data_IF_225262953334
#
_entry.id   IF_225262953334
#
_cell.length_a   1.000
_cell.length_b   1.000
_cell.length_c   1.000
_cell.angle_alpha   90.00
_cell.angle_beta   90.00
_cell.angle_gamma   90.00
#
_symmetry.space_group_name_H-M   'P 1'
#
loop_
_entity.id
_entity.type
_entity.pdbx_description
1 polymer ?
#
# COMPACT_ATOMS: atom_id res chain seq x y z
N UNK A 1 -26.63 -5.80 10.84
CA UNK A 1 -26.22 -6.10 9.31
C UNK A 1 -25.21 -5.93 8.22
N UNK A 2 -23.58 -5.49 8.54
CA UNK A 2 -23.03 -5.58 7.31
C UNK A 2 -21.85 -6.26 7.22
N UNK A 3 -22.20 -7.17 6.18
CA UNK A 3 -21.23 -8.64 6.44
C UNK A 3 -19.97 -8.96 5.76
N UNK A 4 -19.43 -9.49 6.18
CA UNK A 4 -18.19 -10.88 5.74
C UNK A 4 -17.95 -10.32 4.54
N UNK A 5 -16.91 -10.14 3.99
CA UNK A 5 -16.06 -10.60 2.50
C UNK A 5 -14.45 -10.65 2.59
N UNK A 6 -13.91 -12.32 2.74
CA UNK A 6 -13.17 -12.69 2.72
C UNK A 6 -12.23 -12.09 0.66
N UNK A 7 -11.68 -12.03 0.78
CA UNK A 7 -11.07 -11.38 -0.70
C UNK A 7 -10.37 -10.09 -0.32
N UNK A 8 -9.24 -10.63 -1.05
CA UNK A 8 -8.08 -9.76 -0.74
C UNK A 8 -8.01 -8.00 -2.17
N UNK A 9 -9.34 -7.29 -1.14
CA UNK A 9 -10.15 -6.31 -1.84
C UNK A 9 -9.11 -4.79 -1.22
N UNK A 10 -8.81 -4.62 -2.14
CA UNK A 10 -8.53 -3.27 -2.02
C UNK A 10 -9.36 -2.37 -0.86
N UNK A 11 -8.74 -1.47 -0.19
CA UNK A 11 -9.57 -0.97 0.85
C UNK A 11 -10.29 0.76 0.42
N UNK A 12 -11.13 0.37 -0.26
CA UNK A 12 -11.63 1.45 -1.21
C UNK A 12 -12.44 2.11 -0.23
N UNK A 13 -13.09 2.04 0.63
CA UNK A 13 -13.15 3.51 1.77
C UNK A 13 -12.72 4.41 2.65
N UNK A 14 -11.30 4.04 2.80
CA UNK A 14 -10.30 5.29 3.19
C UNK A 14 -9.05 5.38 3.20
N UNK A 15 -8.31 6.17 3.48
CA UNK A 15 -7.27 6.51 3.07
C UNK A 15 -6.09 5.59 3.50
N UNK A 16 -5.38 5.23 2.48
CA UNK A 16 -4.38 4.39 3.50
C UNK A 16 -3.21 4.82 3.87
N UNK A 17 -2.72 4.12 4.94
CA UNK A 17 -1.30 4.95 5.31
C UNK A 17 -0.23 5.73 4.79
N UNK A 18 -0.38 5.62 3.70
CA UNK A 18 0.08 6.62 2.81
C UNK A 18 -0.20 7.94 2.73
N UNK A 19 -1.46 7.37 2.57
CA UNK A 19 -2.52 8.98 2.06
C UNK A 19 -2.50 9.96 3.41
N UNK A 20 -3.10 9.05 4.39
CA UNK A 20 -3.22 9.28 5.77
C UNK A 20 -2.00 10.31 6.10
N UNK A 21 -0.78 9.87 6.18
CA UNK A 21 0.59 10.36 6.54
C UNK A 21 0.78 11.69 5.57
N UNK A 22 0.41 11.86 4.41
CA UNK A 22 0.59 13.12 3.07
C UNK A 22 -0.27 13.66 3.56
N UNK A 23 -1.52 13.53 4.12
CA UNK A 23 -2.71 14.27 4.31
C UNK A 23 -3.59 14.46 2.90
N UNK A 24 -3.36 13.79 1.82
CA UNK A 24 -3.35 14.07 0.54
C UNK A 24 -4.52 12.85 0.43
N UNK A 25 -5.93 13.48 -0.10
CA UNK A 25 -7.10 12.27 -1.12
C UNK A 25 -6.56 11.35 -1.67
N UNK A 26 -7.17 10.32 -1.56
CA UNK A 26 -6.45 8.81 -2.28
C UNK A 26 -6.93 9.78 -3.54
N UNK A 27 -6.39 9.08 -4.69
CA UNK A 27 -6.92 9.63 -6.00
C UNK A 27 -7.73 8.97 -6.19
N UNK A 28 -9.03 9.43 -6.81
CA UNK A 28 -10.08 8.26 -7.37
C UNK A 28 -9.64 7.77 -8.66
N UNK A 29 -9.54 6.32 -8.22
CA UNK A 29 -8.17 5.72 -9.30
C UNK A 29 -7.11 4.90 -8.95
N UNK A 30 -7.36 4.48 -7.98
CA UNK A 30 -6.25 3.66 -6.95
C UNK A 30 -4.80 4.47 -6.38
N UNK A 31 -4.76 3.82 -5.01
CA UNK A 31 -3.93 4.69 -4.81
C UNK A 31 -2.57 3.20 -4.63
N UNK A 32 -1.73 3.77 -5.21
CA UNK A 32 -0.30 2.91 -5.64
C UNK A 32 0.09 2.24 -4.28
N UNK A 33 0.25 3.25 -3.22
CA UNK A 33 0.52 2.85 -1.89
C UNK A 33 -0.29 1.79 -1.10
N UNK A 34 -1.50 1.78 -0.74
CA UNK A 34 -3.36 1.02 -0.84
C UNK A 34 -2.33 -0.26 -0.35
N UNK A 35 -1.64 -1.19 -1.41
CA UNK A 35 -1.41 -2.66 -1.41
C UNK A 35 -0.31 -3.17 -0.50
N UNK A 36 0.39 -1.32 -0.70
CA UNK A 36 1.91 -2.26 0.43
C UNK A 36 1.52 -1.40 1.85
N UNK A 37 0.64 -0.65 2.28
CA UNK A 37 0.36 0.30 3.39
C UNK A 37 -0.93 0.54 3.78
N UNK A 38 -1.37 -0.22 4.77
CA UNK A 38 -2.60 -0.53 5.52
C UNK A 38 -2.95 0.80 5.93
N UNK A 39 -4.75 0.68 6.12
CA UNK A 39 -5.18 1.93 6.82
C UNK A 39 -4.80 2.32 8.66
N UNK A 40 -4.00 1.42 9.12
CA UNK A 40 -3.85 1.06 10.69
C UNK A 40 -2.66 2.03 10.69
N UNK A 41 -2.52 2.23 11.93
CA UNK A 41 -1.53 3.13 12.68
C UNK A 41 -0.02 2.47 11.93
N UNK A 42 -0.02 1.26 11.70
CA UNK A 42 1.13 0.94 11.47
C UNK A 42 1.27 0.88 10.33
N UNK A 43 0.11 1.07 9.63
CA UNK A 43 0.63 1.54 7.95
C UNK A 43 1.02 2.80 7.75
N UNK A 44 0.89 3.90 8.89
CA UNK A 44 1.42 5.27 8.60
C UNK A 44 2.45 5.15 8.93
N UNK A 45 3.16 4.72 10.07
CA UNK A 45 4.44 4.28 10.84
C UNK A 45 5.69 3.56 9.63
N UNK A 46 5.33 2.83 9.04
CA UNK A 46 5.88 2.23 7.90
C UNK A 46 5.82 2.97 6.57
N UNK A 47 5.04 3.58 6.41
CA UNK A 47 5.28 4.67 5.35
C UNK A 47 5.81 5.85 5.94
N UNK A 48 5.68 5.99 6.85
CA UNK A 48 6.50 7.48 7.40
C UNK A 48 8.45 6.77 7.55
N UNK A 49 8.57 5.55 7.65
CA UNK A 49 9.95 5.56 7.41
C UNK A 49 10.21 5.47 6.09
N UNK A 50 10.19 4.87 5.21
CA UNK A 50 9.96 5.05 3.61
C UNK A 50 10.52 6.22 3.54
N UNK A 51 9.24 7.20 3.65
CA UNK A 51 9.13 8.46 3.41
C UNK A 51 10.17 9.40 3.98
N UNK A 52 11.03 9.20 4.86
CA UNK A 52 12.03 9.50 5.33
C UNK A 52 13.35 9.60 4.95
N UNK A 53 13.31 8.21 4.31
CA UNK A 53 14.39 7.69 3.33
C UNK A 53 14.15 8.01 1.98
N UNK A 54 13.29 7.94 1.14
CA UNK A 54 13.21 7.99 -0.38
C UNK A 54 12.66 9.24 -0.31
N UNK A 55 11.57 9.43 0.56
CA UNK A 55 10.17 10.71 -0.27
C UNK A 55 9.36 10.20 -0.81
N UNK A 56 8.40 10.80 -1.04
CA UNK A 56 7.04 10.39 -1.49
C UNK A 56 6.78 10.12 -3.26
N UNK A 57 7.74 10.87 -3.58
CA UNK A 57 8.04 10.66 -5.15
C UNK A 57 9.28 9.29 -5.73
N UNK A 58 10.31 9.32 -4.80
CA UNK A 58 11.44 8.40 -4.99
C UNK A 58 10.70 6.67 -4.72
N UNK A 59 10.26 6.74 -3.57
CA UNK A 59 9.07 5.60 -2.93
C UNK A 59 8.04 5.00 -4.15
N UNK A 60 7.11 6.15 -4.88
CA UNK A 60 6.11 5.81 -5.90
C UNK A 60 7.63 5.12 -7.19
N UNK A 61 8.20 5.50 -7.30
CA UNK A 61 9.02 5.25 -8.18
C UNK A 61 9.37 3.78 -8.10
N UNK A 62 9.99 3.72 -7.06
CA UNK A 62 10.73 2.20 -6.46
C UNK A 62 9.70 1.24 -6.62
N UNK A 63 8.19 1.33 -5.87
CA UNK A 63 7.31 0.96 -6.19
C UNK A 63 6.72 0.34 -7.18
N UNK A 64 6.82 1.42 -8.56
CA UNK A 64 6.15 1.25 -9.93
C UNK A 64 7.81 0.31 -10.46
N UNK A 65 8.82 0.51 -10.15
CA UNK A 65 10.44 -0.72 -10.28
C UNK A 65 10.02 -1.97 -10.47
N UNK A 66 9.32 -1.87 -8.97
CA UNK A 66 9.47 -3.78 -8.68
C UNK A 66 8.48 -4.13 -9.25
N UNK A 67 8.80 -5.37 -10.14
CA UNK A 67 7.74 -5.84 -10.81
C UNK A 67 6.96 -6.59 -9.98
N UNK A 68 5.82 -6.72 -10.52
CA UNK A 68 4.62 -7.13 -9.86
C UNK A 68 4.50 -8.72 -9.58
N UNK A 69 5.08 -9.77 -10.24
CA UNK A 69 6.07 -10.86 -10.08
C UNK A 69 6.78 -11.41 -9.45
N UNK A 70 7.07 -10.73 -7.86
CA UNK A 70 7.60 -12.14 -6.98
C UNK A 70 6.73 -12.61 -5.43
N UNK A 71 5.54 -12.40 -5.77
CA UNK A 71 4.67 -13.40 -5.19
C UNK A 71 4.56 -14.78 -5.28
N UNK A 72 4.76 -15.11 -6.91
CA UNK A 72 4.60 -16.33 -7.46
C UNK A 72 6.01 -16.95 -7.06
N UNK A 73 7.12 -16.69 -6.68
CA UNK A 73 8.82 -17.50 -6.39
C UNK A 73 8.81 -17.82 -5.13
N UNK A 74 7.94 -18.16 -4.06
CA UNK A 74 8.27 -18.74 -3.02
C UNK A 74 7.52 -20.21 -2.72
N UNK A 75 7.14 -20.32 -4.17
CA UNK A 75 6.66 -21.49 -4.11
C UNK A 75 7.89 -22.94 -4.61
N UNK A 76 8.68 -23.00 -4.29
CA UNK A 76 9.46 -24.33 -4.66
C UNK A 76 10.07 -24.39 -2.59
N UNK A 77 9.47 -26.06 -2.40
CA UNK A 77 10.05 -26.99 -2.94
C UNK A 77 9.30 -28.47 -3.29
N UNK A 78 9.11 -29.31 -3.92
CA UNK A 78 9.48 -30.68 -4.31
C UNK A 78 9.00 -30.83 -5.86
#
# INVERSE_FOLDING_TARGET
MRGSSSGAGININGPCGACKLLRRKSVEGGCLFAPYFDSSDQGTTQFAAVHRVFGASNASKLLLRIPHRRLDAVISPN
#
